data_IF_743771485779
#
_entry.id   IF_743771485779
#
_cell.length_a   1.000
_cell.length_b   1.000
_cell.length_c   1.000
_cell.angle_alpha   90.00
_cell.angle_beta   90.00
_cell.angle_gamma   90.00
#
_symmetry.space_group_name_H-M   'P 1'
#
loop_
_entity.id
_entity.type
_entity.pdbx_description
1 polymer ?
#
# COMPACT_ATOMS: atom_id res chain seq x y z
N UNK A 1 -7.12 85.12 58.29
CA UNK A 1 -6.19 84.40 58.56
C UNK A 1 -4.96 85.45 56.84
N UNK A 2 -4.15 85.49 57.44
CA UNK A 2 -3.31 86.78 56.24
C UNK A 2 -3.00 85.74 54.76
N UNK A 3 -3.49 86.49 53.69
CA UNK A 3 -3.72 85.63 52.39
C UNK A 3 -2.22 85.82 51.96
N UNK A 4 -1.88 86.77 51.90
CA UNK A 4 -0.43 87.09 51.83
C UNK A 4 1.25 86.13 52.34
N UNK A 5 0.82 85.55 53.72
CA UNK A 5 1.58 84.83 54.35
C UNK A 5 1.28 83.55 53.63
N UNK A 6 0.27 82.74 53.60
CA UNK A 6 0.40 81.95 52.25
C UNK A 6 0.50 81.62 51.04
N UNK A 7 1.05 83.10 50.21
CA UNK A 7 1.35 82.87 49.30
C UNK A 7 2.83 82.90 48.76
N UNK A 8 3.41 83.76 49.75
CA UNK A 8 4.43 83.37 50.16
C UNK A 8 5.66 82.07 50.56
N UNK A 9 4.82 81.32 51.17
CA UNK A 9 4.60 80.23 51.61
C UNK A 9 4.45 78.87 50.27
N UNK A 10 3.97 79.40 49.51
CA UNK A 10 3.67 78.43 48.49
C UNK A 10 4.90 78.39 47.45
N UNK A 11 5.60 80.01 46.85
CA UNK A 11 6.62 79.87 46.38
C UNK A 11 7.86 79.35 46.63
N UNK A 12 8.31 79.39 48.23
CA UNK A 12 9.20 78.52 48.80
C UNK A 12 9.37 77.13 48.77
N UNK A 13 7.75 76.61 48.81
CA UNK A 13 7.87 74.87 48.26
C UNK A 13 7.83 74.87 47.08
N UNK A 14 7.88 75.53 45.84
CA UNK A 14 7.56 75.10 44.61
C UNK A 14 9.10 75.18 44.37
N UNK A 15 9.98 76.21 44.83
CA UNK A 15 11.33 76.18 45.07
C UNK A 15 12.33 75.14 45.81
N UNK A 16 11.58 74.50 46.47
CA UNK A 16 12.26 73.21 47.16
C UNK A 16 11.65 72.30 46.44
N UNK A 17 10.30 72.02 45.50
CA UNK A 17 10.04 71.03 45.30
C UNK A 17 9.37 71.31 44.15
N UNK A 18 9.97 71.69 42.89
CA UNK A 18 9.02 71.64 41.47
C UNK A 18 8.25 70.88 41.03
N UNK A 19 8.46 69.77 41.55
CA UNK A 19 7.21 68.69 41.24
C UNK A 19 5.80 68.92 41.22
N UNK A 20 5.63 69.30 42.57
CA UNK A 20 4.52 69.63 43.42
C UNK A 20 3.73 70.18 42.68
N UNK A 21 3.75 71.31 41.48
CA UNK A 21 3.16 71.96 40.27
C UNK A 21 3.07 71.29 39.49
N UNK A 22 3.46 70.38 39.20
CA UNK A 22 3.54 68.82 37.70
C UNK A 22 2.01 68.27 38.28
N UNK A 23 2.13 68.41 39.55
CA UNK A 23 0.83 67.19 39.88
C UNK A 23 -0.07 67.28 40.37
N UNK A 24 -0.30 69.05 40.71
CA UNK A 24 -1.45 69.66 41.14
C UNK A 24 -1.88 70.63 40.46
N UNK A 25 -2.52 70.97 39.68
CA UNK A 25 -2.97 71.39 39.13
C UNK A 25 -3.81 72.84 39.61
N UNK A 26 -3.89 72.93 40.42
CA UNK A 26 -4.68 73.99 42.01
C UNK A 26 -3.51 74.98 42.22
N UNK A 27 -2.37 73.98 42.72
CA UNK A 27 -0.95 74.42 42.88
C UNK A 27 -0.09 75.33 41.94
N UNK A 28 -0.05 74.61 41.19
CA UNK A 28 0.53 75.84 39.68
C UNK A 28 -0.55 76.71 38.94
N UNK A 29 -1.48 76.87 39.68
CA UNK A 29 -2.55 78.29 38.81
C UNK A 29 -2.45 79.27 40.09
N UNK A 30 -2.35 78.67 41.27
CA UNK A 30 -1.73 79.73 43.00
C UNK A 30 -0.51 80.07 42.83
N UNK A 31 0.26 79.20 41.99
CA UNK A 31 1.75 79.52 42.24
C UNK A 31 2.03 80.46 41.13
N UNK A 32 1.51 80.41 39.72
CA UNK A 32 1.54 81.14 38.42
C UNK A 32 0.98 82.61 38.75
N UNK A 33 -0.35 82.53 39.29
CA UNK A 33 -0.93 84.20 39.81
C UNK A 33 -0.13 84.83 40.62
N UNK A 34 0.45 84.42 41.56
CA UNK A 34 1.22 84.95 42.33
C UNK A 34 2.61 85.19 41.68
N UNK A 35 3.58 84.54 40.69
CA UNK A 35 4.38 84.98 40.29
C UNK A 35 4.25 86.40 39.27
N UNK A 36 3.60 86.01 38.18
CA UNK A 36 2.35 86.98 38.10
C UNK A 36 1.92 88.32 38.63
N UNK A 37 1.27 88.25 39.65
CA UNK A 37 0.97 89.64 40.12
C UNK A 37 2.72 90.23 40.63
N UNK A 38 3.78 89.51 41.29
CA UNK A 38 5.10 89.85 41.61
C UNK A 38 5.48 90.48 40.52
N UNK A 39 5.57 89.95 38.86
CA UNK A 39 5.97 90.66 37.49
C UNK A 39 5.45 91.87 37.24
N UNK A 40 4.00 92.08 37.62
CA UNK A 40 2.99 93.22 37.02
C UNK A 40 3.61 94.51 38.80
N UNK A 41 3.60 94.21 39.60
CA UNK A 41 3.97 95.11 40.67
C UNK A 41 5.37 95.65 40.68
N UNK A 42 6.34 95.73 39.89
CA UNK A 42 7.82 95.94 39.11
C UNK A 42 7.47 97.32 38.83
N UNK A 43 8.12 98.33 38.95
CA UNK A 43 7.89 99.63 38.55
C UNK A 43 8.79 99.42 37.30
N UNK A 44 7.78 99.76 35.84
CA UNK A 44 8.72 99.90 34.68
C UNK A 44 8.85 101.11 34.53
N UNK A 45 10.23 101.36 34.21
CA UNK A 45 11.39 102.72 33.86
C UNK A 45 12.17 102.03 33.10
N UNK A 46 11.60 102.35 31.64
CA UNK A 46 13.03 102.02 30.74
C UNK A 46 14.11 103.19 30.15
N UNK A 47 13.90 104.46 30.91
CA UNK A 47 14.41 105.97 31.06
C UNK A 47 16.07 105.35 31.78
N UNK A 48 15.65 104.73 32.56
CA UNK A 48 16.97 104.09 33.64
C UNK A 48 18.14 102.80 33.27
N UNK A 49 19.07 103.24 33.04
CA UNK A 49 19.74 101.51 33.30
C UNK A 49 19.19 100.42 34.33
N UNK A 50 19.15 101.23 35.79
CA UNK A 50 18.74 100.48 36.65
C UNK A 50 17.57 99.99 36.49
N UNK A 51 16.27 100.49 36.00
CA UNK A 51 15.08 99.80 35.97
C UNK A 51 15.04 99.21 35.20
N UNK A 52 15.89 98.95 33.65
CA UNK A 52 15.74 97.73 32.42
C UNK A 52 16.57 96.69 32.87
N UNK A 53 17.68 96.60 33.78
CA UNK A 53 18.31 95.81 34.66
C UNK A 53 16.94 94.97 35.47
N UNK A 54 16.28 95.71 36.01
CA UNK A 54 15.32 95.29 37.24
C UNK A 54 14.15 94.66 36.04
N UNK A 55 14.06 94.88 35.36
CA UNK A 55 12.72 93.71 34.03
C UNK A 55 13.60 92.89 33.61
N UNK A 56 15.04 92.46 33.14
CA UNK A 56 15.92 91.91 32.47
C UNK A 56 15.70 90.58 33.78
N UNK A 57 16.56 91.03 34.81
CA UNK A 57 16.32 90.45 36.15
C UNK A 57 14.89 89.84 36.53
N UNK A 58 13.81 90.31 36.46
CA UNK A 58 12.84 89.50 36.60
C UNK A 58 12.36 88.33 35.29
N UNK A 59 12.44 88.48 34.15
CA UNK A 59 12.34 87.73 33.03
C UNK A 59 13.22 86.13 33.24
N UNK A 60 14.31 86.81 33.51
CA UNK A 60 15.50 85.88 34.14
C UNK A 60 14.91 84.75 35.23
N UNK A 61 14.38 85.53 36.08
CA UNK A 61 13.96 84.66 37.39
C UNK A 61 12.75 83.61 36.74
N UNK A 62 11.65 84.53 36.23
CA UNK A 62 10.52 83.57 35.56
C UNK A 62 11.50 82.55 34.58
N UNK A 63 12.23 83.06 33.65
CA UNK A 63 12.86 81.90 32.79
C UNK A 63 13.54 80.62 33.74
N UNK A 64 14.51 80.86 34.64
CA UNK A 64 14.90 79.79 35.39
C UNK A 64 14.03 79.31 35.97
N UNK A 65 12.77 79.92 36.51
CA UNK A 65 11.85 78.72 37.22
C UNK A 65 10.94 77.99 36.23
N UNK A 66 10.70 78.28 35.46
CA UNK A 66 10.21 77.10 34.56
C UNK A 66 10.91 76.33 34.03
N UNK A 67 12.75 76.27 34.07
CA UNK A 67 13.13 75.67 33.91
C UNK A 67 13.57 74.77 34.51
N UNK A 68 13.86 75.32 36.02
CA UNK A 68 13.68 74.53 37.19
C UNK A 68 12.40 73.30 36.86
N UNK A 69 11.03 73.48 36.77
CA UNK A 69 10.12 73.07 36.72
C UNK A 69 10.08 71.81 35.63
N UNK A 70 10.51 72.18 34.73
CA UNK A 70 10.69 70.99 33.11
C UNK A 70 11.38 70.56 33.99
N UNK A 71 12.83 70.67 34.20
CA UNK A 71 14.16 69.55 34.40
C UNK A 71 13.60 68.45 35.54
N UNK A 72 13.04 69.32 36.97
CA UNK A 72 11.90 67.90 37.78
C UNK A 72 11.33 67.25 37.02
N UNK A 73 10.56 67.67 36.04
CA UNK A 73 9.40 67.01 35.45
C UNK A 73 10.59 65.76 34.35
N UNK A 74 11.42 66.14 34.13
CA UNK A 74 12.45 65.23 33.25
C UNK A 74 12.64 64.23 34.26
N UNK A 75 13.11 64.92 34.97
CA UNK A 75 13.28 63.74 36.32
C UNK A 75 12.68 62.26 36.69
N UNK A 76 11.49 62.90 37.07
CA UNK A 76 10.56 62.29 37.80
C UNK A 76 10.29 61.56 36.59
N UNK A 77 9.99 61.70 34.84
CA UNK A 77 9.65 60.57 34.51
C UNK A 77 10.95 59.77 34.15
N UNK A 78 12.35 60.19 34.10
CA UNK A 78 13.42 59.31 33.92
C UNK A 78 13.18 58.03 35.34
N UNK A 79 13.40 58.13 36.58
CA UNK A 79 12.67 57.95 37.55
C UNK A 79 11.81 57.07 37.78
N UNK A 80 10.40 57.03 37.06
CA UNK A 80 9.64 56.67 36.69
C UNK A 80 10.08 55.34 35.67
N UNK A 81 10.56 55.55 34.69
CA UNK A 81 10.76 54.83 33.82
C UNK A 81 11.52 53.99 34.35
N UNK A 82 12.46 54.05 34.87
CA UNK A 82 13.92 53.51 35.49
C UNK A 82 12.98 52.45 36.40
N UNK A 83 11.99 52.86 37.23
CA UNK A 83 11.68 51.58 38.07
C UNK A 83 10.32 50.80 37.03
N UNK A 84 9.81 51.57 36.08
CA UNK A 84 9.05 50.20 35.64
C UNK A 84 9.74 49.45 34.56
N UNK A 85 11.10 50.03 33.77
CA UNK A 85 11.91 48.87 33.16
C UNK A 85 12.28 48.24 34.11
N UNK A 86 12.88 48.09 35.47
CA UNK A 86 13.12 47.67 36.91
C UNK A 86 12.27 46.71 37.05
N UNK A 87 11.44 46.70 37.34
CA UNK A 87 10.09 45.92 37.33
C UNK A 87 9.80 44.71 36.13
N UNK A 88 9.80 44.99 34.84
CA UNK A 88 9.83 44.21 33.77
C UNK A 88 10.72 43.51 33.37
N UNK A 89 12.17 43.94 33.92
CA UNK A 89 13.15 43.17 33.66
C UNK A 89 13.19 41.98 34.77
N UNK A 90 12.83 42.08 36.06
CA UNK A 90 12.62 41.57 36.65
C UNK A 90 11.23 40.31 36.43
N UNK A 91 10.12 40.87 36.06
CA UNK A 91 8.83 39.93 35.69
C UNK A 91 9.71 38.97 34.44
N UNK A 92 10.45 39.53 33.42
CA UNK A 92 10.66 38.77 32.76
C UNK A 92 11.89 37.53 32.97
N UNK A 93 12.79 37.47 34.17
CA UNK A 93 13.98 37.09 35.21
C UNK A 93 13.13 35.97 35.71
N UNK A 94 11.86 36.50 36.36
CA UNK A 94 11.42 35.36 37.01
C UNK A 94 10.61 34.52 35.87
N UNK A 95 9.99 34.86 35.37
CA UNK A 95 8.83 33.78 34.33
C UNK A 95 10.26 33.09 33.67
N UNK A 96 10.58 33.38 32.78
CA UNK A 96 12.07 32.52 32.25
C UNK A 96 12.56 31.45 33.51
N UNK A 97 13.30 31.61 34.40
CA UNK A 97 13.34 30.89 36.05
C UNK A 97 12.68 29.81 36.08
N UNK A 98 10.92 30.39 35.89
CA UNK A 98 10.19 29.50 36.41
C UNK A 98 9.52 28.36 35.64
N UNK A 99 9.89 28.96 34.38
CA UNK A 99 9.63 27.92 33.33
C UNK A 99 10.81 26.89 32.75
N UNK A 100 12.10 27.09 33.22
CA UNK A 100 12.89 26.48 33.04
C UNK A 100 13.08 25.31 34.40
N UNK A 101 12.34 26.30 35.93
CA UNK A 101 12.27 25.16 36.78
C UNK A 101 11.42 24.13 36.47
N UNK A 102 10.45 25.04 36.04
CA UNK A 102 9.23 24.01 35.50
C UNK A 102 9.26 22.32 34.83
N UNK A 103 10.02 23.23 33.48
CA UNK A 103 10.50 22.24 32.57
C UNK A 103 12.10 21.08 33.09
N UNK A 104 12.58 21.26 34.35
CA UNK A 104 13.43 20.36 34.69
C UNK A 104 12.43 19.46 35.75
N UNK A 105 11.50 20.19 36.77
CA UNK A 105 10.66 19.19 37.64
C UNK A 105 10.27 18.37 36.61
N UNK A 106 9.48 18.54 35.78
CA UNK A 106 8.92 17.46 34.42
C UNK A 106 9.78 16.66 33.87
N UNK A 107 11.26 16.79 33.06
CA UNK A 107 12.28 16.10 32.21
C UNK A 107 11.91 14.75 32.51
N UNK A 108 12.61 14.23 34.16
CA UNK A 108 12.32 12.96 34.44
C UNK A 108 10.85 12.38 33.90
N UNK A 109 9.96 12.48 34.54
CA UNK A 109 8.83 12.40 34.04
C UNK A 109 8.54 12.34 31.92
N UNK A 110 8.60 13.28 31.65
CA UNK A 110 8.67 13.03 29.94
C UNK A 110 9.59 11.74 29.45
N UNK A 111 10.87 11.59 29.89
CA UNK A 111 11.69 10.41 29.94
C UNK A 111 10.88 9.38 30.00
N UNK A 112 10.59 9.04 31.22
CA UNK A 112 10.21 8.34 31.79
C UNK A 112 8.32 7.60 30.43
N UNK A 113 8.05 8.62 30.01
CA UNK A 113 6.95 8.36 29.18
C UNK A 113 7.46 8.28 27.74
N UNK A 114 8.15 8.76 27.21
CA UNK A 114 9.00 8.98 26.15
C UNK A 114 9.63 6.82 26.16
N UNK A 115 10.53 6.82 27.11
CA UNK A 115 10.88 5.04 27.24
C UNK A 115 9.40 4.04 27.19
N UNK A 116 8.29 4.47 28.11
CA UNK A 116 7.12 3.66 27.71
C UNK A 116 6.40 3.89 26.28
N UNK A 117 6.36 4.84 25.63
CA UNK A 117 6.10 4.89 24.70
C UNK A 117 7.03 3.88 23.29
N UNK A 118 8.33 3.52 23.94
CA UNK A 118 8.95 2.66 23.07
C UNK A 118 8.82 1.80 23.41
N UNK A 119 8.74 1.23 24.60
CA UNK A 119 8.35 -0.24 25.52
C UNK A 119 6.87 -0.69 24.59
N UNK A 120 5.85 0.14 24.11
CA UNK A 120 4.91 -0.04 23.75
C UNK A 120 4.62 -0.20 22.18
N UNK A 121 5.55 0.97 21.33
CA UNK A 121 5.97 0.96 19.95
C UNK A 121 6.06 -0.52 19.65
N UNK A 122 7.60 -1.03 19.88
CA UNK A 122 8.20 -2.24 20.29
C UNK A 122 7.29 -3.06 19.86
N UNK A 123 6.38 -3.23 21.39
CA UNK A 123 5.19 -4.64 21.51
C UNK A 123 4.15 -4.36 20.38
N UNK A 124 4.12 -3.22 19.84
CA UNK A 124 3.06 -2.87 18.98
C UNK A 124 3.92 -3.87 17.69
N UNK A 125 4.75 -3.65 17.03
CA UNK A 125 5.16 -4.06 16.11
C UNK A 125 5.64 -5.49 15.95
N UNK A 126 6.25 -6.33 17.45
CA UNK A 126 6.07 -7.53 17.72
C UNK A 126 4.98 -8.38 17.26
N UNK A 127 3.76 -7.66 17.73
CA UNK A 127 2.35 -8.20 17.71
C UNK A 127 2.06 -8.38 16.27
N UNK A 128 2.14 -6.98 15.51
CA UNK A 128 1.56 -7.19 14.02
C UNK A 128 2.68 -7.99 13.14
N UNK A 129 4.16 -8.51 13.50
CA UNK A 129 4.50 -9.39 12.67
C UNK A 129 3.65 -10.99 13.11
N UNK A 130 3.73 -11.23 14.43
CA UNK A 130 3.30 -12.35 14.55
C UNK A 130 1.99 -12.55 14.05
N UNK A 131 1.19 -11.63 13.68
CA UNK A 131 -0.42 -11.55 13.05
C UNK A 131 -0.09 -12.05 11.33
N UNK A 132 1.08 -11.23 10.92
CA UNK A 132 1.00 -11.53 9.58
C UNK A 132 1.80 -12.69 9.17
N UNK A 133 2.61 -13.45 9.93
CA UNK A 133 3.03 -14.46 10.27
C UNK A 133 1.48 -15.74 9.89
N UNK A 134 1.05 -15.43 11.34
CA UNK A 134 -0.71 -15.88 11.07
C UNK A 134 -1.21 -15.77 9.58
N UNK A 135 -1.28 -15.01 8.91
CA UNK A 135 -2.42 -14.82 8.10
C UNK A 135 -1.58 -15.47 7.05
N UNK A 136 0.22 -15.49 6.45
CA UNK A 136 0.41 -16.36 5.74
C UNK A 136 0.71 -17.99 6.36
N UNK A 137 0.18 -18.29 7.18
CA UNK A 137 0.66 -19.77 7.70
C UNK A 137 -0.12 -20.77 6.98
N UNK A 138 -1.47 -20.26 6.07
CA UNK A 138 -1.72 -21.48 5.17
C UNK A 138 -1.01 -21.51 3.58
N UNK A 139 0.28 -20.93 3.48
CA UNK A 139 0.35 -20.64 2.29
C UNK A 139 2.22 -21.64 2.34
N UNK A 140 2.39 -22.01 1.73
CA UNK A 140 4.16 -22.67 1.26
C UNK A 140 4.06 -24.23 2.02
N UNK A 141 5.12 -24.37 2.03
CA UNK A 141 6.12 -25.91 1.87
C UNK A 141 5.74 -26.49 3.40
N UNK A 142 5.86 -27.55 4.11
CA UNK A 142 5.84 -27.77 5.76
C UNK A 142 7.17 -27.86 6.30
N UNK A 143 8.19 -27.79 5.39
CA UNK A 143 9.57 -27.37 5.46
C UNK A 143 9.69 -25.69 6.24
N UNK A 144 8.84 -25.06 5.10
CA UNK A 144 9.11 -23.61 5.79
C UNK A 144 8.23 -23.10 7.31
N UNK A 145 7.29 -23.61 7.08
CA UNK A 145 6.34 -23.72 8.70
C UNK A 145 7.53 -24.13 9.72
N UNK A 146 8.00 -25.26 9.68
CA UNK A 146 9.06 -25.95 10.22
C UNK A 146 10.14 -24.78 10.44
N UNK A 147 10.45 -24.46 10.00
CA UNK A 147 11.55 -23.52 10.33
C UNK A 147 11.33 -22.37 10.61
N UNK A 148 10.23 -21.88 10.30
CA UNK A 148 9.62 -20.68 11.60
C UNK A 148 9.01 -20.65 12.50
N UNK A 149 8.19 -22.01 12.82
CA UNK A 149 8.26 -22.72 14.19
C UNK A 149 9.29 -22.47 15.22
N UNK A 150 10.31 -23.10 14.55
CA UNK A 150 11.89 -23.46 15.39
C UNK A 150 12.12 -21.96 15.74
N UNK A 151 12.17 -20.82 15.10
CA UNK A 151 12.47 -19.47 15.28
C UNK A 151 11.87 -19.03 16.52
N UNK A 152 10.86 -18.59 16.16
CA UNK A 152 9.11 -18.09 16.77
C UNK A 152 9.80 -18.86 18.12
N UNK A 153 9.78 -20.56 18.42
CA UNK A 153 10.04 -21.16 19.48
C UNK A 153 11.06 -20.50 20.69
N UNK A 154 12.19 -20.24 19.76
CA UNK A 154 13.45 -19.68 20.84
C UNK A 154 12.88 -18.04 21.01
N UNK A 155 12.15 -17.52 20.45
CA UNK A 155 11.84 -16.18 20.88
C UNK A 155 11.44 -16.08 22.27
N UNK A 156 11.89 -15.12 23.03
CA UNK A 156 11.50 -14.21 24.37
C UNK A 156 11.10 -12.82 24.16
N UNK A 157 9.76 -12.71 25.45
CA UNK A 157 9.37 -11.45 25.28
C UNK A 157 9.32 -11.18 26.88
N UNK A 158 10.96 -10.42 26.93
CA UNK A 158 10.86 -9.91 28.28
C UNK A 158 9.99 -8.88 28.62
N UNK A 159 9.55 -8.94 29.62
CA UNK A 159 8.82 -7.78 30.63
C UNK A 159 9.69 -6.49 30.72
N UNK A 160 11.03 -6.37 30.33
CA UNK A 160 11.87 -5.28 30.85
C UNK A 160 11.81 -4.65 29.74
N UNK A 161 11.46 -5.14 28.28
CA UNK A 161 12.04 -4.76 26.98
C UNK A 161 10.50 -3.97 26.61
N UNK A 162 9.65 -4.83 26.98
CA UNK A 162 8.06 -4.93 26.32
C UNK A 162 7.37 -4.04 27.09
N UNK A 163 7.37 -4.15 28.29
CA UNK A 163 6.56 -3.80 29.96
C UNK A 163 5.58 -5.37 29.62
N UNK A 164 5.40 -5.16 31.15
CA UNK A 164 4.69 -6.40 31.42
C UNK A 164 3.35 -6.90 31.18
N UNK A 165 2.24 -6.22 31.04
CA UNK A 165 1.43 -6.59 30.09
C UNK A 165 1.07 -7.22 28.63
N UNK A 166 2.56 -6.00 28.10
CA UNK A 166 2.48 -6.49 26.60
C UNK A 166 3.44 -7.31 26.15
N UNK A 167 4.16 -7.82 27.32
CA UNK A 167 5.07 -9.16 27.20
C UNK A 167 4.70 -10.33 27.55
N UNK A 168 3.32 -10.48 28.39
CA UNK A 168 2.52 -11.34 28.77
C UNK A 168 1.32 -11.94 27.39
N UNK A 169 0.74 -10.61 26.64
CA UNK A 169 0.09 -11.10 25.29
C UNK A 169 1.12 -11.34 24.23
N UNK A 170 2.05 -11.16 24.30
CA UNK A 170 3.20 -10.97 23.03
C UNK A 170 3.41 -12.45 23.73
N UNK A 171 4.02 -13.31 24.26
CA UNK A 171 3.86 -14.72 24.88
C UNK A 171 2.54 -15.72 24.53
N UNK A 172 0.90 -14.95 24.89
CA UNK A 172 0.28 -15.75 24.40
C UNK A 172 -0.10 -15.50 22.96
N UNK A 173 0.09 -14.35 22.45
CA UNK A 173 0.16 -14.66 20.69
C UNK A 173 1.05 -15.47 20.51
N UNK A 174 2.35 -15.57 20.93
CA UNK A 174 3.35 -16.62 19.93
C UNK A 174 2.66 -17.97 20.41
N UNK A 175 2.24 -18.30 21.81
CA UNK A 175 1.87 -19.64 22.03
C UNK A 175 0.42 -19.94 20.65
N UNK A 176 -0.09 -18.94 20.38
CA UNK A 176 -1.25 -19.25 19.50
C UNK A 176 -0.93 -19.19 17.95
N UNK A 177 0.23 -18.48 17.64
CA UNK A 177 1.27 -18.73 16.35
C UNK A 177 1.57 -20.31 16.19
N UNK A 178 2.36 -20.51 16.68
CA UNK A 178 2.86 -21.82 17.40
C UNK A 178 1.63 -23.06 17.21
N UNK A 179 0.74 -22.70 17.64
CA UNK A 179 -0.11 -23.73 17.48
C UNK A 179 -0.71 -23.59 16.13
N UNK A 180 -1.40 -22.85 15.66
CA UNK A 180 -1.70 -22.13 14.52
C UNK A 180 -0.57 -22.99 12.96
N UNK A 181 0.77 -22.31 13.04
CA UNK A 181 1.49 -23.10 12.50
C UNK A 181 2.29 -24.69 12.60
N UNK A 182 2.47 -25.44 13.58
CA UNK A 182 1.75 -26.55 13.95
C UNK A 182 1.03 -27.19 12.92
N UNK A 183 -0.53 -26.96 12.70
CA UNK A 183 -1.55 -27.57 12.33
C UNK A 183 -1.66 -27.39 10.82
N UNK A 184 -0.96 -26.31 10.38
CA UNK A 184 -0.89 -25.65 8.89
C UNK A 184 0.39 -26.72 8.67
N UNK A 185 1.54 -27.11 9.35
CA UNK A 185 2.75 -27.98 9.08
C UNK A 185 2.47 -29.58 8.86
N UNK A 186 1.40 -30.07 9.46
CA UNK A 186 0.92 -30.88 9.74
C UNK A 186 -0.25 -31.53 8.60
N UNK A 187 -0.34 -30.52 8.25
CA UNK A 187 -1.45 -30.47 7.08
C UNK A 187 -0.97 -30.93 5.77
N UNK A 188 0.11 -29.94 5.24
CA UNK A 188 1.44 -29.49 4.55
C UNK A 188 1.92 -31.27 4.24
N UNK A 189 2.89 -31.39 5.42
CA UNK A 189 3.16 -32.95 5.58
C UNK A 189 2.29 -33.96 4.80
N UNK A 190 1.25 -33.83 5.39
CA UNK A 190 0.26 -34.88 5.09
C UNK A 190 0.03 -34.82 3.32
N UNK A 191 -0.40 -33.90 2.91
CA UNK A 191 -0.45 -33.80 1.42
C UNK A 191 0.58 -33.73 0.92
N UNK A 192 2.07 -33.52 0.94
CA UNK A 192 3.36 -33.70 0.31
C UNK A 192 3.31 -35.28 0.69
N UNK A 193 3.10 -35.78 1.57
CA UNK A 193 3.12 -37.09 1.56
C UNK A 193 2.19 -38.30 0.80
N UNK A 194 1.03 -37.71 0.72
CA UNK A 194 -0.04 -38.13 -0.47
C UNK A 194 0.19 -37.80 -1.76
N UNK A 195 1.02 -37.02 -2.03
CA UNK A 195 1.71 -36.28 -3.65
C UNK A 195 2.43 -37.20 -3.54
N UNK A 196 3.59 -37.23 -3.16
CA UNK A 196 4.82 -38.24 -3.06
C UNK A 196 4.79 -39.29 -3.38
N UNK A 197 3.37 -40.45 -2.48
CA UNK A 197 2.80 -41.52 -2.53
C UNK A 197 2.23 -41.49 -4.16
N UNK A 198 1.14 -40.82 -4.10
CA UNK A 198 0.61 -40.94 -5.89
C UNK A 198 1.36 -40.63 -6.54
N UNK A 199 3.04 -39.87 -6.91
CA UNK A 199 4.06 -39.91 -7.84
C UNK A 199 4.60 -41.07 -8.15
N UNK A 200 4.65 -42.01 -6.82
CA UNK A 200 5.58 -43.32 -6.73
C UNK A 200 4.39 -44.19 -7.24
N UNK A 201 3.05 -44.50 -7.08
CA UNK A 201 2.53 -45.19 -7.57
C UNK A 201 1.99 -44.99 -9.54
N UNK A 202 2.16 -43.94 -9.98
CA UNK A 202 2.47 -43.13 -11.08
C UNK A 202 3.43 -44.08 -11.50
N UNK A 203 4.71 -43.77 -11.13
CA UNK A 203 6.07 -44.18 -11.45
C UNK A 203 5.89 -45.77 -11.62
N UNK A 204 5.62 -46.50 -10.72
CA UNK A 204 5.24 -47.91 -10.66
C UNK A 204 4.66 -48.53 -11.55
N UNK A 205 3.62 -47.53 -11.95
CA UNK A 205 2.12 -48.51 -13.22
C UNK A 205 3.24 -47.86 -13.81
N UNK A 206 3.32 -46.94 -14.44
CA UNK A 206 4.10 -46.15 -15.82
C UNK A 206 5.31 -47.71 -16.45
N UNK A 207 6.24 -47.85 -14.83
CA UNK A 207 7.49 -48.94 -15.14
C UNK A 207 6.67 -50.57 -15.77
N UNK A 208 5.59 -50.83 -15.04
CA UNK A 208 4.97 -52.04 -15.54
C UNK A 208 4.39 -51.87 -16.86
N UNK A 209 2.96 -50.48 -17.24
CA UNK A 209 3.18 -50.72 -18.10
C UNK A 209 4.29 -50.73 -19.23
N UNK A 210 5.90 -50.48 -19.24
CA UNK A 210 6.68 -50.67 -20.10
C UNK A 210 7.01 -51.97 -20.15
N UNK A 211 7.43 -52.26 -18.97
CA UNK A 211 7.38 -54.09 -18.72
C UNK A 211 6.51 -54.72 -19.61
N UNK A 212 5.03 -54.54 -19.70
CA UNK A 212 4.13 -55.23 -19.89
C UNK A 212 4.26 -55.19 -21.61
N UNK A 213 4.02 -53.96 -21.93
CA UNK A 213 4.97 -53.71 -23.49
C UNK A 213 5.74 -54.36 -24.10
N UNK A 214 7.14 -54.14 -23.50
CA UNK A 214 8.57 -54.68 -23.89
C UNK A 214 8.11 -56.58 -23.66
N UNK A 215 7.36 -56.90 -22.70
CA UNK A 215 7.15 -58.66 -22.85
C UNK A 215 6.36 -58.87 -24.37
N UNK A 216 5.13 -57.74 -24.54
CA UNK A 216 4.64 -58.20 -25.25
C UNK A 216 5.24 -57.98 -26.77
N UNK A 217 6.06 -56.99 -26.90
CA UNK A 217 6.94 -56.80 -28.22
C UNK A 217 7.66 -57.72 -28.17
N UNK A 218 8.25 -58.29 -27.02
CA UNK A 218 9.05 -59.62 -27.23
C UNK A 218 8.23 -60.98 -27.64
N UNK A 219 7.42 -61.28 -27.04
CA UNK A 219 6.71 -62.47 -27.22
C UNK A 219 5.96 -62.23 -28.71
N UNK A 220 5.48 -61.11 -29.36
CA UNK A 220 5.31 -60.71 -30.82
C UNK A 220 6.64 -60.88 -31.94
N UNK A 221 7.74 -60.49 -31.26
CA UNK A 221 8.96 -60.85 -32.39
C UNK A 221 9.49 -62.60 -32.07
N UNK A 222 9.57 -63.21 -30.77
CA UNK A 222 9.60 -64.39 -30.97
C UNK A 222 8.60 -65.13 -31.72
N UNK A 223 7.26 -65.13 -31.68
CA UNK A 223 6.05 -65.89 -32.86
C UNK A 223 6.27 -65.08 -33.63
N UNK A 224 6.60 -63.97 -34.50
CA UNK A 224 7.33 -63.18 -35.92
C UNK A 224 8.45 -64.51 -36.30
N UNK A 225 9.32 -64.63 -35.48
CA UNK A 225 10.59 -65.19 -35.58
C UNK A 225 10.24 -67.24 -35.82
N UNK A 226 9.65 -67.64 -35.28
CA UNK A 226 8.41 -68.96 -35.21
C UNK A 226 8.13 -68.94 -36.86
N UNK A 227 7.41 -68.10 -36.94
CA UNK A 227 6.47 -68.25 -38.45
C UNK A 227 7.15 -68.16 -39.12
N UNK A 228 8.07 -67.20 -39.27
CA UNK A 228 9.34 -67.27 -40.30
C UNK A 228 10.39 -68.25 -40.45
N UNK A 229 10.48 -68.87 -39.14
CA UNK A 229 11.14 -70.23 -39.55
C UNK A 229 10.53 -71.57 -40.14
N UNK A 230 9.16 -71.48 -39.35
CA UNK A 230 8.50 -72.80 -39.78
C UNK A 230 8.04 -72.13 -41.71
N UNK A 231 7.81 -71.15 -42.18
CA UNK A 231 7.19 -70.77 -43.71
C UNK A 231 9.35 -70.91 -44.86
N UNK A 232 10.16 -70.63 -43.85
CA UNK A 232 11.58 -70.99 -44.69
C UNK A 232 11.82 -72.36 -44.30
N UNK A 233 11.21 -73.06 -43.73
CA UNK A 233 11.07 -74.98 -43.84
C UNK A 233 10.22 -75.38 -44.90
N UNK A 234 9.08 -74.87 -44.93
CA UNK A 234 7.48 -74.72 -45.58
C UNK A 234 8.37 -74.81 -46.95
N UNK A 235 8.86 -73.73 -47.41
CA UNK A 235 9.01 -73.22 -48.62
C UNK A 235 10.64 -74.32 -49.00
N UNK A 236 11.61 -74.10 -48.03
CA UNK A 236 12.52 -75.94 -48.53
C UNK A 236 12.09 -76.79 -48.90
N UNK A 237 11.29 -77.56 -47.92
CA UNK A 237 10.42 -78.44 -48.78
C UNK A 237 9.80 -78.45 -49.50
N UNK A 238 8.98 -77.53 -50.05
CA UNK A 238 8.49 -77.20 -51.27
C UNK A 238 9.52 -77.25 -52.81
N UNK A 239 10.47 -76.67 -52.38
CA UNK A 239 11.88 -76.55 -53.09
C UNK A 239 12.05 -77.75 -53.44
N UNK A 240 12.45 -78.53 -52.29
CA UNK A 240 12.86 -80.00 -52.38
C UNK A 240 11.82 -81.49 -53.16
N UNK A 241 10.66 -80.78 -52.71
CA UNK A 241 9.37 -81.75 -53.62
C UNK A 241 9.13 -80.96 -54.86
N UNK A 242 9.27 -80.12 -55.63
CA UNK A 242 9.48 -79.27 -56.91
C UNK A 242 10.96 -79.73 -57.83
N UNK A 243 11.95 -79.79 -57.04
CA UNK A 243 12.95 -80.39 -57.43
C UNK A 243 12.92 -81.96 -57.38
N UNK A 244 12.22 -82.86 -56.93
CA UNK A 244 12.18 -84.13 -56.87
C UNK A 244 11.14 -84.42 -57.83
N UNK A 245 10.48 -83.73 -58.08
CA UNK A 245 9.05 -83.86 -59.14
C UNK A 245 9.55 -83.16 -60.53
N UNK A 246 10.63 -82.06 -60.30
CA UNK A 246 11.30 -82.07 -61.82
C UNK A 246 12.33 -82.85 -62.25
N UNK A 247 12.84 -83.75 -60.99
CA UNK A 247 13.66 -84.99 -61.37
C UNK A 247 12.96 -86.12 -61.86
N UNK A 248 11.66 -86.37 -61.52
CA UNK A 248 10.70 -87.54 -61.96
C UNK A 248 10.18 -86.76 -63.41
N UNK A 249 9.90 -85.57 -63.71
CA UNK A 249 9.23 -85.36 -64.87
C UNK A 249 10.58 -85.28 -65.80
N UNK A 250 11.56 -85.40 -65.30
CA UNK A 250 12.68 -84.81 -66.30
C UNK A 250 12.84 -86.60 -66.72
N UNK A 251 12.85 -87.33 -66.12
CA UNK A 251 13.50 -89.12 -65.80
C UNK A 251 12.26 -89.46 -67.11
N UNK A 252 11.13 -89.07 -66.27
CA UNK A 252 9.72 -89.14 -67.60
C UNK A 252 9.82 -88.28 -68.67
N UNK A 253 10.20 -87.37 -68.97
CA UNK A 253 10.70 -86.57 -70.39
C UNK A 253 11.65 -87.71 -71.23
N UNK A 254 12.82 -88.12 -70.38
CA UNK A 254 14.05 -89.30 -71.13
C UNK A 254 13.33 -90.45 -71.78
N UNK A 255 12.40 -91.12 -70.70
CA UNK A 255 11.60 -92.17 -70.93
C UNK A 255 10.11 -92.03 -72.15
N UNK A 256 9.98 -91.00 -72.26
CA UNK A 256 9.00 -90.58 -72.71
C UNK A 256 9.53 -90.38 -74.38
N UNK A 257 10.60 -89.58 -74.49
CA UNK A 257 11.32 -89.10 -75.93
C UNK A 257 12.11 -90.16 -75.79
N UNK A 258 12.74 -91.36 -75.46
CA UNK A 258 12.73 -92.81 -76.05
C UNK A 258 11.49 -93.33 -76.32
N UNK A 259 10.47 -93.40 -75.80
CA UNK A 259 8.92 -93.75 -76.36
C UNK A 259 8.40 -93.09 -77.32
N UNK A 260 8.67 -91.47 -77.87
CA UNK A 260 8.32 -91.23 -79.02
C UNK A 260 9.16 -91.28 -80.12
N UNK A 261 10.00 -91.73 -80.11
CA UNK A 261 10.82 -92.03 -81.35
C UNK A 261 10.43 -93.80 -81.42
N UNK A 262 9.62 -94.28 -80.74
CA UNK A 262 8.99 -95.59 -81.13
C UNK A 262 7.26 -95.52 -81.52
N UNK A 263 6.60 -94.23 -80.90
CA UNK A 263 5.14 -93.95 -80.80
C UNK A 263 5.13 -92.65 -82.20
N UNK A 264 5.95 -92.39 -83.12
CA UNK A 264 6.27 -91.14 -84.28
C UNK A 264 5.64 -91.92 -85.00
N UNK A 265 5.79 -93.72 -85.39
CA UNK A 265 5.24 -94.64 -85.67
C UNK A 265 3.60 -94.99 -86.02
N UNK A 266 3.37 -94.76 -84.41
CA UNK A 266 1.84 -95.16 -84.38
C UNK A 266 0.84 -94.01 -84.03
N UNK A 267 1.43 -92.97 -84.81
CA UNK A 267 0.56 -91.60 -84.29
C UNK A 267 0.20 -91.26 -85.62
N UNK A 268 -0.16 -91.97 -86.64
CA UNK A 268 -0.99 -91.56 -88.01
C UNK A 268 -2.31 -92.32 -87.59
N UNK A 269 -2.59 -93.18 -86.80
CA UNK A 269 -3.85 -93.64 -86.61
C UNK A 269 -4.56 -93.51 -85.50
N UNK A 270 -4.71 -92.52 -84.71
CA UNK A 270 -5.57 -91.97 -83.55
C UNK A 270 -5.70 -90.55 -83.74
N UNK A 271 -5.44 -90.21 -84.48
CA UNK A 271 -6.36 -88.77 -84.44
C UNK A 271 -8.05 -88.79 -84.43
N UNK A 272 -8.29 -89.93 -84.60
CA UNK A 272 -9.68 -90.21 -84.23
C UNK A 272 -10.06 -90.99 -82.81
N UNK A 273 -11.05 -89.89 -82.25
CA UNK A 273 -11.08 -89.91 -80.79
C UNK A 273 -10.87 -88.95 -80.07
N UNK A 274 -10.27 -87.60 -80.28
CA UNK A 274 -11.06 -86.39 -79.85
C UNK A 274 -12.39 -86.67 -78.99
N UNK A 275 -12.02 -87.36 -77.97
CA UNK A 275 -13.18 -87.89 -77.14
C UNK A 275 -12.62 -87.97 -75.64
N UNK A 276 -12.15 -87.13 -74.87
CA UNK A 276 -11.20 -86.91 -73.98
C UNK A 276 -11.18 -85.55 -73.80
N UNK A 277 -11.66 -84.51 -74.30
CA UNK A 277 -11.83 -83.35 -74.40
C UNK A 277 -12.90 -82.70 -73.32
N UNK A 278 -13.86 -83.09 -73.83
CA UNK A 278 -15.27 -82.69 -72.92
C UNK A 278 -15.79 -83.16 -71.53
N UNK A 279 -14.72 -83.55 -70.86
CA UNK A 279 -14.85 -84.13 -69.47
C UNK A 279 -13.96 -83.56 -68.15
N UNK A 280 -13.27 -81.95 -69.49
CA UNK A 280 -11.99 -81.56 -68.19
C UNK A 280 -12.69 -80.49 -67.81
N UNK A 281 -13.47 -79.64 -69.25
CA UNK A 281 -13.69 -78.31 -68.84
C UNK A 281 -14.94 -78.24 -67.89
N UNK A 282 -15.98 -79.29 -67.20
CA UNK A 282 -16.94 -78.85 -66.49
C UNK A 282 -16.38 -79.14 -65.34
N UNK A 283 -15.25 -79.92 -64.83
CA UNK A 283 -14.80 -79.44 -63.40
C UNK A 283 -14.27 -78.62 -63.06
N UNK A 284 -13.23 -78.03 -64.03
CA UNK A 284 -12.78 -76.21 -63.75
C UNK A 284 -13.36 -75.34 -63.61
N UNK A 285 -14.51 -75.33 -63.97
CA UNK A 285 -15.78 -73.91 -63.85
C UNK A 285 -16.25 -74.19 -62.58
N UNK A 286 -16.66 -75.14 -61.81
CA UNK A 286 -17.20 -74.99 -60.86
C UNK A 286 -16.68 -74.96 -59.71
N UNK A 287 -15.27 -75.53 -59.46
CA UNK A 287 -13.63 -75.18 -58.91
C UNK A 287 -13.66 -73.50 -58.73
N UNK A 288 -13.62 -72.64 -59.73
CA UNK A 288 -13.53 -71.55 -60.04
C UNK A 288 -14.78 -70.30 -59.46
N UNK A 289 -15.73 -70.99 -59.83
CA UNK A 289 -16.94 -70.50 -58.94
C UNK A 289 -17.04 -70.22 -57.89
N UNK A 290 -16.40 -71.47 -57.46
CA UNK A 290 -16.64 -71.27 -55.69
C UNK A 290 -15.48 -70.85 -54.45
N UNK A 291 -14.23 -70.26 -55.31
CA UNK A 291 -13.40 -69.57 -54.68
C UNK A 291 -13.36 -68.77 -55.00
N UNK A 292 -14.15 -68.00 -56.30
CA UNK A 292 -14.54 -66.68 -56.47
C UNK A 292 -15.55 -66.29 -55.40
N UNK A 293 -16.13 -66.86 -55.49
CA UNK A 293 -17.29 -66.39 -53.88
C UNK A 293 -16.57 -66.73 -52.73
N UNK A 294 -16.46 -67.33 -52.41
CA UNK A 294 -15.00 -67.08 -51.06
C UNK A 294 -14.44 -65.80 -50.91
N UNK A 295 -13.45 -65.32 -52.27
CA UNK A 295 -12.62 -64.37 -51.77
C UNK A 295 -13.24 -63.38 -51.78
N UNK A 296 -14.36 -62.93 -52.81
CA UNK A 296 -15.52 -61.70 -52.69
C UNK A 296 -16.29 -61.49 -51.43
N UNK A 297 -16.72 -62.81 -50.70
CA UNK A 297 -17.25 -62.43 -49.24
C UNK A 297 -15.88 -62.19 -48.28
N UNK A 298 -14.91 -62.90 -48.28
CA UNK A 298 -14.01 -62.07 -47.51
C UNK A 298 -13.19 -61.15 -47.64
N UNK A 299 -13.47 -60.65 -49.06
CA UNK A 299 -12.93 -59.33 -49.22
C UNK A 299 -13.98 -58.01 -48.99
N UNK A 300 -15.37 -58.41 -48.94
CA UNK A 300 -16.47 -57.65 -48.55
C UNK A 300 -16.84 -57.50 -47.06
N UNK A 301 -16.28 -58.89 -46.39
CA UNK A 301 -16.34 -59.08 -44.72
C UNK A 301 -14.87 -58.22 -44.34
N UNK A 302 -13.96 -58.05 -45.04
CA UNK A 302 -12.27 -57.17 -44.63
C UNK A 302 -12.74 -55.59 -44.92
N UNK A 303 -13.53 -55.50 -46.06
CA UNK A 303 -14.47 -53.88 -46.25
C UNK A 303 -15.06 -53.87 -45.21
N UNK A 304 -15.94 -54.16 -44.63
CA UNK A 304 -17.03 -53.80 -43.67
C UNK A 304 -16.31 -53.76 -42.40
N UNK A 305 -15.04 -54.61 -42.65
CA UNK A 305 -14.68 -54.69 -40.96
C UNK A 305 -13.28 -53.09 -40.87
N UNK A 306 -12.67 -52.93 -42.03
CA UNK A 306 -11.78 -51.70 -42.15
C UNK A 306 -12.95 -50.25 -42.20
N UNK A 307 -14.31 -50.51 -42.87
CA UNK A 307 -14.99 -49.44 -42.81
C UNK A 307 -15.45 -49.54 -41.45
N UNK A 308 -16.03 -50.25 -40.72
CA UNK A 308 -16.44 -50.06 -39.07
C UNK A 308 -15.39 -49.96 -38.35
N UNK A 309 -14.08 -50.22 -38.73
CA UNK A 309 -12.72 -49.59 -37.95
C UNK A 309 -12.32 -48.21 -38.31
N UNK A 310 -12.87 -47.87 -39.26
CA UNK A 310 -12.37 -46.67 -39.56
C UNK A 310 -13.46 -45.75 -39.56
N UNK A 311 -14.71 -45.72 -38.89
CA UNK A 311 -15.82 -45.35 -38.45
C UNK A 311 -15.65 -45.34 -37.07
N UNK A 312 -15.38 -46.24 -36.26
CA UNK A 312 -15.04 -46.01 -34.93
C UNK A 312 -13.80 -45.17 -34.69
N UNK A 313 -12.71 -45.32 -35.49
CA UNK A 313 -11.75 -44.66 -35.36
C UNK A 313 -11.84 -42.87 -35.53
N UNK A 314 -12.71 -42.54 -36.90
CA UNK A 314 -13.25 -41.07 -37.12
C UNK A 314 -13.93 -40.60 -35.79
N UNK A 315 -14.96 -41.39 -35.36
CA UNK A 315 -15.48 -40.79 -34.50
C UNK A 315 -15.14 -41.19 -32.73
N UNK A 316 -14.04 -41.64 -32.56
CA UNK A 316 -12.86 -41.33 -31.39
C UNK A 316 -12.35 -40.15 -31.92
N UNK A 317 -11.86 -39.87 -32.75
CA UNK A 317 -10.86 -38.80 -33.31
C UNK A 317 -11.94 -37.69 -32.93
N UNK A 318 -13.26 -37.55 -33.74
CA UNK A 318 -14.32 -36.49 -33.24
C UNK A 318 -14.55 -36.25 -32.01
N UNK A 319 -14.63 -37.39 -31.36
CA UNK A 319 -14.91 -36.54 -29.47
C UNK A 319 -13.97 -36.93 -28.93
N UNK A 320 -12.65 -36.54 -29.37
CA UNK A 320 -11.68 -36.30 -29.06
C UNK A 320 -11.28 -34.99 -29.17
N UNK A 321 -11.31 -34.79 -30.42
CA UNK A 321 -11.28 -33.01 -31.05
C UNK A 321 -12.30 -32.40 -30.30
N UNK A 322 -13.52 -32.69 -30.63
CA UNK A 322 -14.85 -32.15 -29.96
C UNK A 322 -14.53 -31.85 -28.82
N UNK A 323 -14.21 -32.83 -27.54
CA UNK A 323 -13.87 -32.80 -25.96
C UNK A 323 -12.37 -31.72 -25.79
N UNK A 324 -11.46 -31.91 -26.66
CA UNK A 324 -10.28 -31.19 -27.17
C UNK A 324 -10.76 -29.68 -26.89
N UNK A 325 -11.68 -29.68 -28.25
CA UNK A 325 -12.26 -27.79 -28.32
C UNK A 325 -13.16 -27.40 -27.18
N UNK A 326 -14.24 -28.34 -26.47
CA UNK A 326 -14.57 -27.88 -25.39
C UNK A 326 -14.17 -27.44 -24.38
N UNK A 327 -12.79 -28.39 -23.53
CA UNK A 327 -11.65 -27.70 -22.88
C UNK A 327 -10.73 -26.96 -22.85
N UNK A 328 -10.46 -26.55 -24.32
CA UNK A 328 -9.91 -24.74 -24.64
C UNK A 328 -10.89 -24.16 -24.47
N UNK A 329 -11.66 -23.89 -25.02
CA UNK A 329 -12.95 -23.16 -25.04
C UNK A 329 -13.66 -22.83 -23.49
N UNK A 330 -13.29 -23.83 -23.10
CA UNK A 330 -13.72 -23.69 -21.38
C UNK A 330 -12.88 -23.00 -20.37
N UNK A 331 -11.25 -23.05 -21.07
CA UNK A 331 -10.00 -22.49 -20.35
C UNK A 331 -10.39 -21.44 -21.11
N UNK A 332 -10.46 -21.03 -22.12
CA UNK A 332 -10.45 -19.35 -22.64
C UNK A 332 -12.27 -18.19 -21.95
N UNK A 333 -12.93 -19.39 -21.55
CA UNK A 333 -14.16 -18.52 -20.99
C UNK A 333 -13.06 -18.09 -19.52
N UNK A 334 -13.14 -19.08 -18.86
CA UNK A 334 -11.98 -19.22 -17.64
C UNK A 334 -11.15 -18.29 -17.50
N UNK A 335 -10.09 -18.10 -18.23
CA UNK A 335 -9.61 -16.88 -18.68
C UNK A 335 -10.13 -15.51 -18.87
N UNK A 336 -10.87 -15.58 -19.36
CA UNK A 336 -11.63 -14.18 -20.05
C UNK A 336 -12.44 -13.72 -18.66
N UNK A 337 -13.17 -14.61 -18.10
CA UNK A 337 -14.02 -14.79 -16.74
C UNK A 337 -13.07 -13.90 -15.79
N UNK A 338 -12.05 -14.27 -15.58
CA UNK A 338 -10.86 -14.19 -14.38
C UNK A 338 -10.36 -12.78 -14.80
N UNK A 339 -9.82 -12.18 -16.09
CA UNK A 339 -9.27 -10.88 -16.35
C UNK A 339 -10.32 -9.88 -16.68
N UNK A 340 -11.39 -9.89 -16.66
CA UNK A 340 -12.87 -9.56 -16.32
C UNK A 340 -13.06 -8.76 -14.37
N UNK A 341 -12.75 -9.83 -14.00
CA UNK A 341 -12.52 -9.90 -12.37
C UNK A 341 -11.82 -9.17 -12.02
N UNK A 342 -10.24 -8.89 -12.43
CA UNK A 342 -9.43 -8.53 -11.85
C UNK A 342 -9.63 -7.15 -12.37
N UNK A 343 -9.69 -7.08 -13.81
CA UNK A 343 -10.29 -5.72 -14.17
C UNK A 343 -10.99 -4.67 -13.50
N UNK A 344 -12.09 -5.42 -13.12
CA UNK A 344 -13.24 -4.73 -11.85
C UNK A 344 -12.63 -4.39 -10.53
N UNK A 345 -12.01 -5.39 -10.10
CA UNK A 345 -11.34 -4.73 -8.88
C UNK A 345 -10.28 -3.78 -8.85
N UNK A 346 -9.38 -3.97 -9.99
CA UNK A 346 -8.62 -2.72 -10.28
C UNK A 346 -9.59 -1.46 -10.38
N UNK A 347 -10.25 -1.69 -11.38
CA UNK A 347 -11.41 -0.11 -11.26
C UNK A 347 -11.95 0.81 -10.20
N UNK A 348 -12.62 -0.76 -8.93
CA UNK A 348 -13.69 -0.75 -7.98
C UNK A 348 -11.92 0.13 -7.10
N UNK A 349 -10.77 -0.36 -7.21
CA UNK A 349 -10.27 0.17 -6.25
C UNK A 349 -9.84 1.66 -6.53
N UNK A 350 -9.38 1.91 -7.85
CA UNK A 350 -9.22 3.01 -8.20
C UNK A 350 -10.43 4.52 -8.06
N UNK A 351 -11.60 3.82 -8.05
CA UNK A 351 -12.59 4.67 -7.75
C UNK A 351 -12.97 5.14 -6.35
N UNK A 352 -12.55 4.19 -5.49
CA UNK A 352 -12.78 3.82 -3.75
C UNK A 352 -10.98 5.67 -3.76
N UNK A 353 -9.75 5.37 -4.38
CA UNK A 353 -8.82 6.19 -4.14
C UNK A 353 -9.59 7.26 -4.16
N UNK A 354 -10.03 7.65 -5.45
CA UNK A 354 -10.33 8.67 -6.30
C UNK A 354 -11.66 9.35 -5.23
N UNK A 355 -12.72 8.73 -4.51
CA UNK A 355 -13.41 9.04 -3.46
C UNK A 355 -12.94 9.39 -2.58
N UNK A 356 -11.85 8.39 -2.04
CA UNK A 356 -11.19 9.46 -0.65
C UNK A 356 -10.18 10.60 -0.93
N UNK A 357 -9.70 10.42 -1.96
CA UNK A 357 -9.32 11.90 -2.24
C UNK A 357 -10.18 12.75 -2.43
N UNK A 358 -11.21 12.85 -3.17
CA UNK A 358 -12.19 13.54 -3.13
C UNK A 358 -12.39 14.57 -1.69
N UNK A 359 -12.98 13.33 -0.67
CA UNK A 359 -13.35 13.46 0.34
C UNK A 359 -11.95 14.27 1.10
N UNK A 360 -11.17 13.76 0.82
CA UNK A 360 -10.22 15.31 1.48
C UNK A 360 -9.69 16.22 1.08
N UNK A 361 -9.98 16.40 -0.08
CA UNK A 361 -10.13 17.49 -0.78
C UNK A 361 -11.05 18.12 -0.21
N UNK A 362 -12.64 17.98 0.24
CA UNK A 362 -13.85 18.46 0.47
C UNK A 362 -13.08 19.32 1.77
N UNK A 363 -12.88 18.20 2.87
CA UNK A 363 -12.38 18.41 4.11
C UNK A 363 -11.19 19.35 4.42
N UNK A 364 -10.78 19.69 3.73
CA UNK A 364 -9.45 20.94 3.19
C UNK A 364 -9.65 21.45 3.19
N UNK A 365 -10.60 21.84 2.02
CA UNK A 365 -11.71 23.30 1.48
C UNK A 365 -12.21 23.69 2.35
N UNK A 366 -13.05 23.10 3.13
CA UNK A 366 -14.15 22.87 4.42
C UNK A 366 -13.08 23.83 5.75
N UNK A 367 -11.84 23.12 6.14
CA UNK A 367 -10.94 23.66 6.79
C UNK A 367 -10.29 25.75 6.46
N UNK A 368 -9.54 25.54 4.98
CA UNK A 368 -9.66 26.42 4.13
C UNK A 368 -10.63 27.99 4.33
N UNK A 369 -11.88 27.12 3.71
CA UNK A 369 -12.70 28.28 4.48
C UNK A 369 -13.48 28.66 5.67
N UNK A 370 -13.38 28.19 6.43
CA UNK A 370 -13.31 28.26 7.57
C UNK A 370 -12.12 29.05 8.32
N UNK A 371 -11.02 28.86 8.18
CA UNK A 371 -9.86 29.67 8.44
C UNK A 371 -10.00 30.59 7.57
N UNK A 372 -10.38 30.80 6.25
CA UNK A 372 -10.49 32.61 5.76
C UNK A 372 -11.94 33.40 6.34
N UNK A 373 -12.62 32.56 6.52
CA UNK A 373 -14.21 33.25 7.39
C UNK A 373 -13.49 33.88 8.75
N UNK A 374 -13.05 32.77 9.63
CA UNK A 374 -12.33 33.26 11.14
C UNK A 374 -10.83 34.26 11.24
N UNK A 375 -10.46 34.67 9.81
CA UNK A 375 -10.07 35.69 9.14
C UNK A 375 -10.28 37.00 9.17
N UNK A 376 -11.01 36.80 8.27
CA UNK A 376 -11.91 37.99 7.89
C UNK A 376 -13.11 38.52 9.17
N UNK A 377 -13.73 37.63 9.83
CA UNK A 377 -13.50 38.37 11.03
C UNK A 377 -13.05 38.89 12.16
N UNK A 378 -11.75 38.66 12.14
CA UNK A 378 -11.00 38.94 13.08
C UNK A 378 -9.85 40.35 12.11
N UNK A 379 -9.99 40.12 10.97
CA UNK A 379 -9.79 41.74 10.10
C UNK A 379 -10.97 42.62 10.34
N UNK A 380 -11.88 42.36 10.56
CA UNK A 380 -13.45 43.30 10.41
C UNK A 380 -13.50 43.63 11.57
N UNK A 381 -13.09 42.69 12.49
CA UNK A 381 -13.49 43.61 14.28
C UNK A 381 -12.11 44.08 14.18
N UNK A 382 -11.22 44.48 13.87
CA UNK A 382 -9.74 44.73 14.35
C UNK A 382 -10.24 46.20 13.80
N UNK A 383 -10.69 46.41 12.44
CA UNK A 383 -10.80 47.62 11.68
C UNK A 383 -12.07 48.35 12.28
N UNK A 384 -13.36 47.84 12.70
CA UNK A 384 -14.17 48.47 13.97
C UNK A 384 -13.66 48.62 15.12
N UNK A 385 -12.73 47.85 15.57
CA UNK A 385 -12.07 48.07 16.99
C UNK A 385 -10.89 49.88 17.18
N UNK A 386 -10.18 49.34 15.66
CA UNK A 386 -9.14 50.64 15.24
C UNK A 386 -9.93 52.05 14.85
N UNK A 387 -11.12 51.86 14.58
CA UNK A 387 -12.24 53.03 14.51
C UNK A 387 -12.49 53.69 15.58
N UNK A 388 -13.21 52.76 16.49
CA UNK A 388 -13.68 53.33 17.69
C UNK A 388 -12.46 53.69 18.99
N UNK A 389 -11.36 53.30 18.42
CA UNK A 389 -10.31 53.91 18.86
C UNK A 389 -9.90 54.99 18.88
N UNK A 390 -9.43 55.34 17.51
CA UNK A 390 -9.36 56.72 17.17
C UNK A 390 -9.98 57.55 17.17
N UNK A 391 -11.87 57.38 17.14
CA UNK A 391 -13.12 58.26 17.65
C UNK A 391 -12.37 58.82 18.75
N UNK A 392 -12.20 57.87 19.76
CA UNK A 392 -11.69 58.33 21.53
C UNK A 392 -10.41 59.11 21.51
N UNK A 393 -9.74 58.78 20.98
CA UNK A 393 -8.51 59.51 21.00
C UNK A 393 -8.87 60.89 20.53
N UNK A 394 -9.11 61.15 19.57
CA UNK A 394 -10.15 62.96 19.06
C UNK A 394 -10.31 63.62 20.81
N UNK A 395 -11.38 62.77 21.30
CA UNK A 395 -11.59 63.11 22.55
C UNK A 395 -10.81 63.72 24.09
N UNK A 396 -9.48 63.22 23.09
CA UNK A 396 -8.28 63.76 24.39
C UNK A 396 -7.70 62.39 24.98
N UNK A 397 -8.18 61.05 24.81
CA UNK A 397 -7.41 59.85 25.38
C UNK A 397 -6.24 59.68 24.79
N UNK A 398 -5.41 59.24 25.74
CA UNK A 398 -4.28 58.73 24.87
C UNK A 398 -4.22 57.00 24.51
N UNK A 399 -3.63 56.74 23.26
CA UNK A 399 -4.00 55.51 22.58
C UNK A 399 -4.06 54.05 23.43
N UNK A 400 -3.41 54.14 24.34
CA UNK A 400 -3.40 52.84 25.25
C UNK A 400 -4.34 52.86 26.13
N UNK A 401 -4.96 53.97 26.58
CA UNK A 401 -6.16 54.30 27.51
C UNK A 401 -7.46 53.89 26.64
N UNK A 402 -7.37 54.27 24.83
CA UNK A 402 -8.14 54.20 23.91
C UNK A 402 -8.52 52.92 24.16
N UNK A 403 -7.41 52.26 23.57
CA UNK A 403 -7.78 50.87 23.24
C UNK A 403 -8.09 49.99 24.64
N UNK A 404 -7.54 49.78 25.49
CA UNK A 404 -8.10 49.48 26.84
C UNK A 404 -10.03 49.56 27.23
N UNK A 405 -10.10 50.78 26.70
CA UNK A 405 -11.55 51.22 26.41
C UNK A 405 -12.41 50.31 25.55
N UNK A 406 -11.68 50.30 24.40
CA UNK A 406 -12.29 49.58 23.03
C UNK A 406 -12.69 48.14 23.68
N UNK A 407 -11.13 47.39 23.94
CA UNK A 407 -11.42 45.92 23.96
C UNK A 407 -12.26 45.89 25.50
N UNK A 408 -12.20 46.77 26.32
CA UNK A 408 -13.08 46.34 27.58
C UNK A 408 -14.84 46.16 26.81
N UNK A 409 -15.38 47.34 26.53
CA UNK A 409 -16.58 47.05 25.69
C UNK A 409 -16.76 45.82 24.70
N UNK A 410 -15.35 45.33 23.96
CA UNK A 410 -15.74 44.51 22.91
C UNK A 410 -16.03 43.02 24.11
N UNK A 411 -15.17 43.19 24.64
CA UNK A 411 -15.30 41.80 25.88
C UNK A 411 -16.72 41.50 26.76
N UNK A 412 -17.48 43.06 26.64
CA UNK A 412 -19.18 43.39 27.61
C UNK A 412 -18.68 43.77 29.29
N UNK A 413 -17.48 44.07 29.37
CA UNK A 413 -16.92 44.76 30.55
C UNK A 413 -17.88 46.02 31.22
N UNK A 414 -18.61 47.09 30.15
CA UNK A 414 -18.66 47.98 30.18
C UNK A 414 -19.98 47.73 29.80
N UNK A 415 -21.67 48.40 31.16
CA UNK A 415 -22.89 47.70 30.52
C UNK A 415 -23.04 48.96 29.74
N UNK A 416 -24.08 48.45 29.20
CA UNK A 416 -25.14 49.46 28.35
C UNK A 416 -24.39 49.74 27.54
N UNK A 417 -23.33 49.60 26.82
CA UNK A 417 -22.42 49.83 25.99
C UNK A 417 -22.43 48.71 25.23
N UNK A 418 -22.10 48.62 23.80
CA UNK A 418 -21.37 47.32 23.26
C UNK A 418 -20.92 48.01 21.55
N UNK A 419 -20.23 47.13 20.86
CA UNK A 419 -19.52 47.42 19.70
C UNK A 419 -20.38 46.63 18.51
N UNK A 420 -20.82 47.28 17.71
CA UNK A 420 -21.70 46.41 16.54
C UNK A 420 -19.71 46.05 15.72
N UNK A 421 -19.72 44.65 15.55
CA UNK A 421 -19.22 44.22 14.56
C UNK A 421 -19.87 43.65 13.00
#
# INVERSE_FOLDING_TARGET
MDVTKTETALVALVEANPTLVLIDDKKFEDFYEHVKAEARAMPVDLSTEKGRKAIASMAFKIARTKTAIDDAGKKLNEEARAKINAVDASRRKIRERFDALKDEVRAPLDKWEAEQAKKQERAEEQMARLMDIDLRANFGPSARLRTEIADIKNETFDPAIYGEESAGALTRKQAATLDLLNRWAETFEKQEAEAAELARLRAEKEERERQDAERKAAEERAEAERRAAEERKAREEEEKRQAEEARKREEERRKAEQERIEREARERAEAEARARVEAAERAAREAEEAAARKIEEERQAREREKAEQERIEREARERAEAEARARVEAAERAAREAEEAAARKIEEERQAREREKAEQERVERELREADAKRQADREHRAKIMGAAKAAIMEVGIEEQQAKDIVLAIAAGNVPHVSIKF
#
